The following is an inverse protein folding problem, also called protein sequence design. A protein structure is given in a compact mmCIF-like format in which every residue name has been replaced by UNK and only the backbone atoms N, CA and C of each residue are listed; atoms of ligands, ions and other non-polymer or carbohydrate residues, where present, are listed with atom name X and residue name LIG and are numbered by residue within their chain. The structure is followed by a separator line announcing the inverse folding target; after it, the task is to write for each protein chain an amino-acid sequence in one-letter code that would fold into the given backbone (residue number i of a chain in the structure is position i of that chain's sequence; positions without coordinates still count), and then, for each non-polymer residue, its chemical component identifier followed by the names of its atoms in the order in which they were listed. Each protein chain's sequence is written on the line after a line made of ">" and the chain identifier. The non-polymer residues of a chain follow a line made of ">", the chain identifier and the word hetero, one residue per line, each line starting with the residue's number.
data_IF_668968699054
#
_entry.id   IF_668968699054
#
_cell.length_a   1.000
_cell.length_b   1.000
_cell.length_c   1.000
_cell.angle_alpha   90.00
_cell.angle_beta   90.00
_cell.angle_gamma   90.00
#
_symmetry.space_group_name_H-M   'P 1'
#
loop_
_entity.id
_entity.type
_entity.pdbx_description
1 polymer ?
#
# COMPACT_ATOMS: atom_id res chain seq x y z
N UNK A 1 -25.25 13.42 -0.14
CA UNK A 1 -24.43 14.98 0.00
C UNK A 1 -23.20 14.56 1.42
N UNK A 2 -22.41 15.24 1.16
CA UNK A 2 -20.91 14.68 1.96
C UNK A 2 -21.04 16.09 3.19
N UNK A 3 -21.84 16.47 3.53
CA UNK A 3 -22.15 17.76 4.42
C UNK A 3 -21.41 17.72 5.50
N UNK A 4 -21.72 16.55 6.09
CA UNK A 4 -21.13 15.92 7.36
C UNK A 4 -19.66 16.24 7.08
N UNK A 5 -18.60 16.01 6.30
CA UNK A 5 -17.37 16.37 5.76
C UNK A 5 -16.70 17.43 6.57
N UNK A 6 -17.79 18.73 6.34
CA UNK A 6 -17.24 20.17 6.48
C UNK A 6 -17.47 20.35 8.14
N UNK A 7 -17.79 19.47 8.60
CA UNK A 7 -18.13 19.71 10.40
C UNK A 7 -16.78 19.12 11.27
N UNK A 8 -16.33 18.03 10.51
CA UNK A 8 -15.59 17.24 11.01
C UNK A 8 -14.48 17.70 11.65
N UNK A 9 -14.06 17.81 13.32
CA UNK A 9 -13.30 18.75 13.51
C UNK A 9 -12.17 17.87 14.30
N UNK A 10 -10.50 17.65 14.08
CA UNK A 10 -9.70 16.63 14.98
C UNK A 10 -9.42 17.69 16.14
N UNK A 11 -9.31 17.53 17.20
CA UNK A 11 -8.69 17.91 18.10
C UNK A 11 -6.92 17.25 18.26
N UNK A 12 -6.34 18.10 18.17
CA UNK A 12 -4.74 18.21 17.62
C UNK A 12 -4.50 17.72 19.01
N UNK A 13 -4.43 18.63 19.82
CA UNK A 13 -3.82 18.15 21.21
C UNK A 13 -3.77 17.50 21.88
N UNK A 14 -4.95 16.76 21.45
CA UNK A 14 -5.31 15.24 22.20
C UNK A 14 -4.68 14.49 21.06
N UNK A 15 -4.64 14.30 19.85
CA UNK A 15 -3.88 13.48 18.93
C UNK A 15 -2.35 13.02 19.46
N UNK A 16 -1.68 14.70 19.87
CA UNK A 16 -0.46 14.50 19.97
C UNK A 16 -0.23 14.12 20.88
N UNK A 17 -0.79 14.18 22.11
CA UNK A 17 -0.79 13.54 23.50
C UNK A 17 -0.60 12.11 23.38
N UNK A 18 -1.52 11.79 22.83
CA UNK A 18 -2.12 10.31 22.76
C UNK A 18 -0.81 9.42 22.17
N UNK A 19 -0.38 10.24 20.69
CA UNK A 19 0.80 9.63 19.95
C UNK A 19 2.41 9.79 20.92
N UNK A 20 2.58 10.67 21.81
CA UNK A 20 3.78 10.75 23.00
C UNK A 20 3.00 9.86 24.06
N UNK A 21 1.93 9.00 24.34
CA UNK A 21 1.92 8.61 25.32
C UNK A 21 1.94 6.76 24.82
N UNK A 22 1.59 6.50 22.88
CA UNK A 22 1.78 5.56 22.95
C UNK A 22 3.84 4.33 22.91
N UNK A 23 4.50 6.05 22.44
CA UNK A 23 6.21 5.55 22.38
C UNK A 23 6.25 5.19 23.91
N UNK A 24 5.60 5.87 25.28
CA UNK A 24 6.28 4.94 26.45
C UNK A 24 5.89 4.06 26.59
N UNK A 25 4.92 2.95 25.82
CA UNK A 25 4.50 2.10 26.19
C UNK A 25 5.17 1.11 25.85
N UNK A 26 5.54 0.19 27.07
CA UNK A 26 6.31 -1.36 26.57
C UNK A 26 6.88 -1.87 25.85
N UNK A 27 7.94 -1.99 25.37
CA UNK A 27 7.92 -3.15 23.87
C UNK A 27 7.96 -4.38 24.40
N UNK A 28 7.43 -5.34 23.88
CA UNK A 28 7.72 -7.01 23.82
C UNK A 28 9.22 -7.19 24.06
N UNK A 29 9.46 -8.06 24.20
CA UNK A 29 10.77 -8.76 24.72
C UNK A 29 11.13 -10.71 24.39
N UNK A 30 12.18 -10.68 24.02
CA UNK A 30 12.89 -11.75 23.78
C UNK A 30 12.09 -12.73 22.85
N UNK A 31 11.10 -14.05 22.99
CA UNK A 31 10.03 -14.67 21.80
C UNK A 31 9.23 -13.89 21.75
N UNK A 32 8.66 -13.30 22.16
CA UNK A 32 7.13 -12.42 21.94
C UNK A 32 8.11 -11.50 21.06
N UNK A 33 8.88 -10.72 21.18
CA UNK A 33 9.52 -10.03 19.88
C UNK A 33 9.45 -10.49 18.72
N UNK A 34 10.55 -11.67 19.15
CA UNK A 34 10.54 -12.33 17.97
C UNK A 34 9.63 -12.69 17.26
N UNK A 35 8.72 -13.12 17.42
CA UNK A 35 7.21 -13.58 17.13
C UNK A 35 6.57 -12.49 16.74
N UNK A 36 6.40 -11.37 16.91
CA UNK A 36 5.71 -10.11 16.56
C UNK A 36 6.47 -9.65 15.00
N UNK A 37 8.26 -9.80 15.16
CA UNK A 37 8.83 -9.28 14.01
C UNK A 37 8.34 -10.40 12.43
N UNK A 38 8.54 -11.51 13.25
CA UNK A 38 8.61 -12.64 12.30
C UNK A 38 6.47 -12.34 11.35
N UNK A 39 5.89 -12.05 12.30
CA UNK A 39 4.50 -11.53 11.52
C UNK A 39 4.49 -10.16 10.85
N UNK A 40 5.27 -9.42 11.72
CA UNK A 40 5.45 -8.04 10.84
C UNK A 40 5.89 -8.61 9.18
N UNK A 41 6.34 -9.28 9.28
CA UNK A 41 7.43 -9.47 8.15
C UNK A 41 6.36 -10.35 7.23
N UNK A 42 5.29 -10.78 7.65
CA UNK A 42 3.69 -11.37 6.67
C UNK A 42 3.02 -10.16 6.35
N UNK A 43 3.33 -8.75 6.99
CA UNK A 43 2.55 -7.47 6.70
C UNK A 43 3.03 -6.39 5.69
N UNK A 44 4.62 -7.22 4.96
CA UNK A 44 5.08 -6.23 4.38
C UNK A 44 4.96 -6.68 2.60
N UNK A 45 4.05 -5.21 2.16
CA UNK A 45 4.71 -5.38 1.02
C UNK A 45 6.11 -5.04 0.20
N UNK A 46 6.76 -6.12 -0.43
CA UNK A 46 8.29 -5.76 -0.69
C UNK A 46 8.10 -5.19 -1.84
N UNK A 47 8.40 -4.17 -1.69
CA UNK A 47 8.62 -3.01 -2.98
C UNK A 47 10.18 -2.49 -3.62
N UNK A 48 10.08 -2.82 -5.28
CA UNK A 48 11.32 -1.96 -5.41
C UNK A 48 10.20 -1.01 -6.63
N UNK A 49 10.49 0.50 -6.42
CA UNK A 49 9.76 1.67 -7.32
C UNK A 49 11.21 2.16 -7.80
N UNK A 50 12.28 1.91 -7.89
CA UNK A 50 12.86 2.44 -8.79
C UNK A 50 13.04 3.15 -10.32
N UNK A 51 13.78 4.00 -10.38
CA UNK A 51 13.53 4.27 -11.98
C UNK A 51 14.51 3.43 -12.82
N UNK A 52 15.37 2.51 -12.29
CA UNK A 52 16.89 1.82 -12.37
C UNK A 52 15.97 0.35 -12.75
N UNK A 53 14.44 -0.17 -12.05
CA UNK A 53 14.31 -1.42 -11.78
C UNK A 53 14.30 -2.49 -13.51
N UNK A 54 14.95 -3.10 -13.36
CA UNK A 54 15.13 -4.84 -14.23
C UNK A 54 14.26 -5.50 -14.18
N UNK A 55 14.03 -6.38 -14.74
CA UNK A 55 13.63 -7.96 -14.76
C UNK A 55 14.45 -8.43 -13.75
N UNK A 56 15.67 -8.15 -13.84
CA UNK A 56 16.47 -8.96 -12.95
C UNK A 56 16.47 -8.91 -11.49
N UNK A 57 16.33 -7.45 -11.10
CA UNK A 57 16.40 -7.06 -9.76
C UNK A 57 15.01 -7.15 -9.49
N UNK A 58 13.42 -7.15 -10.00
CA UNK A 58 12.71 -7.44 -9.66
C UNK A 58 12.50 -9.03 -9.31
N UNK A 59 12.92 -9.87 -10.43
CA UNK A 59 13.22 -11.57 -9.72
C UNK A 59 14.03 -11.84 -8.27
N UNK A 60 14.72 -10.84 -8.31
CA UNK A 60 15.47 -10.89 -7.09
C UNK A 60 14.78 -10.33 -5.66
N UNK A 61 13.65 -9.32 -5.49
CA UNK A 61 12.97 -9.23 -5.00
C UNK A 61 11.81 -10.08 -4.98
N UNK A 62 11.29 -10.53 -5.93
CA UNK A 62 10.47 -11.89 -5.68
C UNK A 62 10.80 -13.60 -4.60
N UNK A 63 12.10 -13.57 -5.04
CA UNK A 63 12.78 -14.52 -4.58
C UNK A 63 13.29 -14.23 -3.16
N UNK A 64 13.09 -12.92 -2.62
CA UNK A 64 13.51 -12.71 -1.22
C UNK A 64 11.50 -12.17 -0.56
N UNK A 65 10.75 -11.98 -1.46
CA UNK A 65 9.55 -12.13 -1.07
C UNK A 65 8.91 -13.28 -0.44
N UNK A 66 9.57 -14.59 -1.24
CA UNK A 66 8.94 -15.63 -0.75
C UNK A 66 10.22 -16.53 0.21
N UNK A 67 11.54 -15.97 -0.07
CA UNK A 67 12.52 -16.26 1.38
C UNK A 67 12.74 -14.94 2.11
N UNK A 68 12.15 -14.33 3.19
CA UNK A 68 12.03 -12.82 3.37
C UNK A 68 12.97 -12.85 4.52
N UNK A 69 12.96 -13.96 5.62
CA UNK A 69 14.21 -14.42 6.40
C UNK A 69 14.93 -15.90 6.14
N UNK A 70 16.04 -15.89 6.51
CA UNK A 70 16.96 -16.96 6.34
C UNK A 70 16.49 -18.34 7.13
N UNK A 71 16.83 -19.23 6.24
CA UNK A 71 16.47 -20.77 6.83
C UNK A 71 17.15 -21.08 8.36
N UNK A 72 18.10 -20.54 8.16
CA UNK A 72 18.92 -21.16 10.10
C UNK A 72 18.29 -20.46 10.94
N UNK A 73 17.69 -18.96 10.93
CA UNK A 73 16.94 -18.49 11.79
C UNK A 73 15.55 -18.92 11.40
N UNK A 74 15.05 -19.28 10.95
CA UNK A 74 13.70 -19.72 11.09
C UNK A 74 13.51 -21.11 11.60
N UNK A 75 14.89 -22.22 12.15
CA UNK A 75 15.43 -23.36 12.53
C UNK A 75 15.71 -22.78 13.87
N UNK A 76 16.22 -22.09 14.19
CA UNK A 76 16.56 -21.68 15.32
C UNK A 76 15.14 -20.77 16.09
N UNK A 77 14.40 -20.55 15.59
CA UNK A 77 12.68 -20.08 16.07
C UNK A 77 11.60 -21.47 16.25
N UNK A 78 12.15 -22.01 15.48
CA UNK A 78 11.20 -23.23 14.83
C UNK A 78 9.89 -22.92 14.45
N UNK A 79 10.28 -22.12 13.63
CA UNK A 79 8.91 -21.55 12.45
C UNK A 79 9.68 -22.09 10.88
N UNK A 80 10.24 -22.63 10.84
CA UNK A 80 11.17 -23.36 9.47
C UNK A 80 9.95 -24.01 8.45
N UNK A 81 9.18 -24.41 9.33
CA UNK A 81 7.99 -25.15 8.25
C UNK A 81 6.53 -24.26 8.19
N UNK A 82 6.82 -22.93 8.62
CA UNK A 82 5.20 -22.10 8.98
C UNK A 82 5.03 -21.47 7.52
N UNK A 83 6.22 -21.46 6.51
CA UNK A 83 5.45 -20.59 4.90
C UNK A 83 5.47 -19.46 5.27
N UNK A 84 6.74 -18.90 6.25
CA UNK A 84 6.50 -16.99 6.21
C UNK A 84 6.78 -16.83 5.07
N UNK A 85 5.98 -15.99 4.55
CA UNK A 85 6.27 -15.22 3.11
C UNK A 85 6.18 -13.51 3.96
N UNK A 86 6.45 -13.13 2.64
CA UNK A 86 5.54 -11.20 2.65
C UNK A 86 4.37 -11.43 1.92
N UNK A 87 3.32 -10.53 2.55
CA UNK A 87 2.07 -10.23 2.14
C UNK A 87 1.44 -9.92 0.63
N UNK A 88 2.78 -8.91 -0.14
CA UNK A 88 2.73 -8.78 -1.19
C UNK A 88 3.99 -8.67 -1.66
N UNK A 89 4.43 -8.38 -3.26
CA UNK A 89 5.30 -7.51 -3.89
C UNK A 89 4.40 -6.50 -4.66
N UNK A 90 5.04 -5.52 -4.62
CA UNK A 90 4.92 -3.96 -4.67
C UNK A 90 6.01 -3.31 -5.94
N UNK A 91 5.85 -3.16 -7.22
CA UNK A 91 6.52 -2.56 -8.13
C UNK A 91 5.80 -1.60 -9.02
N UNK A 92 6.91 -0.79 -10.43
CA UNK A 92 5.58 -0.05 -11.45
C UNK A 92 5.02 -1.27 -12.42
N UNK A 93 3.93 -0.43 -13.09
CA UNK A 93 3.18 -1.06 -13.69
C UNK A 93 3.84 -1.58 -14.90
N UNK A 94 5.06 -1.47 -15.47
CA UNK A 94 5.96 -2.09 -16.40
C UNK A 94 6.68 -3.59 -15.88
N UNK A 95 6.53 -3.91 -14.62
CA UNK A 95 7.10 -4.80 -13.99
C UNK A 95 6.09 -5.84 -13.35
N UNK A 96 5.18 -5.40 -13.56
CA UNK A 96 3.90 -6.52 -12.76
C UNK A 96 4.50 -8.02 -13.61
N UNK A 97 4.16 -8.12 -14.93
CA UNK A 97 4.71 -9.34 -15.94
C UNK A 97 5.72 -9.98 -15.35
N UNK A 98 6.69 -9.62 -15.33
CA UNK A 98 7.85 -9.67 -14.93
C UNK A 98 7.39 -10.55 -13.21
N UNK A 99 7.54 -9.86 -12.32
CA UNK A 99 7.11 -9.93 -10.88
C UNK A 99 6.19 -10.97 -10.98
N UNK A 100 4.76 -11.17 -11.42
CA UNK A 100 4.33 -12.34 -11.58
C UNK A 100 4.48 -13.72 -12.27
N UNK A 101 5.33 -13.67 -13.24
CA UNK A 101 6.18 -14.63 -14.26
C UNK A 101 7.13 -15.36 -13.37
N UNK A 102 7.88 -14.42 -12.61
CA UNK A 102 8.92 -14.97 -11.35
C UNK A 102 8.65 -15.44 -10.47
N UNK A 103 7.37 -15.29 -9.70
CA UNK A 103 6.39 -15.56 -8.56
C UNK A 103 6.10 -17.29 -9.24
N UNK A 104 5.33 -17.21 -10.41
CA UNK A 104 4.84 -18.26 -10.87
C UNK A 104 5.50 -19.10 -10.96
N UNK A 105 6.71 -19.00 -11.57
CA UNK A 105 7.92 -20.09 -11.87
C UNK A 105 8.47 -20.48 -10.43
N UNK A 106 8.57 -19.71 -9.02
CA UNK A 106 8.71 -20.11 -7.88
C UNK A 106 7.98 -20.80 -7.42
N UNK A 107 6.24 -21.19 -8.25
CA UNK A 107 5.52 -22.18 -7.29
C UNK A 107 4.83 -21.07 -5.78
N UNK A 108 5.08 -20.05 -5.53
CA UNK A 108 4.33 -18.92 -5.04
C UNK A 108 3.68 -18.24 -5.08
N UNK A 109 2.17 -18.17 -4.40
CA UNK A 109 0.83 -17.46 -4.46
C UNK A 109 1.15 -15.96 -3.77
N UNK A 110 2.71 -15.20 -3.89
CA UNK A 110 2.17 -14.06 -3.53
C UNK A 110 1.84 -12.96 -3.65
N UNK A 111 0.60 -11.74 -3.73
CA UNK A 111 -0.01 -11.56 -4.89
C UNK A 111 1.24 -10.05 -5.12
N UNK A 112 0.67 -9.83 -6.79
CA UNK A 112 1.66 -9.38 -7.28
C UNK A 112 0.83 -7.74 -7.30
N UNK A 113 1.03 -6.70 -6.28
CA UNK A 113 0.78 -5.35 -6.00
C UNK A 113 1.04 -4.29 -7.02
N UNK A 114 0.82 -3.35 -7.86
CA UNK A 114 0.96 -2.22 -8.65
C UNK A 114 0.88 -0.70 -8.22
N UNK A 115 1.85 0.48 -8.09
CA UNK A 115 1.95 1.36 -8.07
C UNK A 115 1.06 2.03 -9.55
N UNK A 116 -0.30 3.06 -9.20
CA UNK A 116 -0.61 3.53 -10.22
C UNK A 116 -1.25 4.94 -10.00
N UNK A 117 -1.91 5.52 -10.54
CA UNK A 117 -2.82 6.92 -10.47
C UNK A 117 -2.04 7.99 -10.75
N UNK A 118 -1.22 8.14 -11.61
CA UNK A 118 0.24 9.09 -11.82
C UNK A 118 1.13 9.28 -10.55
N UNK A 119 1.36 8.17 -9.85
CA UNK A 119 2.37 7.67 -8.59
C UNK A 119 4.00 8.20 -9.75
N UNK A 120 4.33 8.87 -8.62
CA UNK A 120 4.69 9.10 -7.48
C UNK A 120 3.33 10.41 -6.65
N UNK A 121 3.30 11.10 -7.42
CA UNK A 121 2.99 12.46 -7.79
C UNK A 121 1.48 12.85 -7.45
N UNK A 122 0.52 11.79 -8.30
CA UNK A 122 -0.77 11.93 -8.31
C UNK A 122 -0.64 13.29 -9.37
N UNK A 123 -0.43 13.89 -9.95
CA UNK A 123 -0.48 14.92 -10.89
C UNK A 123 -0.88 14.64 -12.09
N UNK A 124 -1.90 13.67 -12.65
CA UNK A 124 -2.15 12.97 -14.03
C UNK A 124 -3.38 13.30 -14.32
N UNK A 125 -3.78 13.30 -15.42
CA UNK A 125 -5.42 13.32 -15.54
C UNK A 125 -6.49 12.11 -15.29
N UNK A 126 -7.14 12.35 -14.88
CA UNK A 126 -8.32 10.79 -14.54
C UNK A 126 -8.33 9.98 -15.12
N UNK A 127 -8.38 10.22 -16.47
CA UNK A 127 -8.35 8.98 -17.97
C UNK A 127 -7.05 7.88 -18.00
N UNK A 128 -5.86 9.19 -17.68
CA UNK A 128 -4.29 8.34 -17.83
C UNK A 128 -4.43 7.41 -16.43
N UNK A 129 -4.98 7.80 -15.44
CA UNK A 129 -4.82 7.28 -14.27
C UNK A 129 -6.18 6.24 -14.37
N UNK A 130 -6.84 5.88 -14.80
CA UNK A 130 -8.08 5.09 -15.00
C UNK A 130 -7.41 3.96 -16.38
N UNK A 131 -6.58 4.53 -17.00
CA UNK A 131 -5.60 3.68 -18.28
C UNK A 131 -4.72 2.92 -17.13
N UNK A 132 -3.84 3.96 -16.85
CA UNK A 132 -2.54 3.11 -16.01
C UNK A 132 -2.93 1.81 -14.80
N UNK A 133 -4.40 1.82 -14.12
CA UNK A 133 -5.28 1.15 -13.63
C UNK A 133 -4.75 -0.47 -14.07
N UNK A 134 -6.12 0.06 -15.14
CA UNK A 134 -6.30 -1.23 -16.15
C UNK A 134 -5.47 -2.28 -16.53
N UNK A 135 -4.23 -1.46 -17.16
CA UNK A 135 -3.29 -1.87 -17.85
C UNK A 135 -2.51 -2.97 -16.49
N UNK A 136 -2.51 -2.29 -15.38
CA UNK A 136 -2.00 -2.84 -14.34
C UNK A 136 -2.81 -4.28 -13.79
N UNK A 137 -3.80 -4.11 -14.00
CA UNK A 137 -4.51 -5.44 -13.78
C UNK A 137 -4.91 -5.82 -14.87
N UNK A 138 -4.55 -5.61 -15.79
CA UNK A 138 -4.35 -6.27 -17.40
C UNK A 138 -2.99 -7.26 -17.24
N UNK A 139 -1.98 -7.00 -16.74
CA UNK A 139 -0.43 -7.57 -16.43
C UNK A 139 -0.76 -8.40 -15.32
N UNK A 140 -1.72 -8.57 -14.69
CA UNK A 140 -1.60 -9.66 -13.78
C UNK A 140 -1.86 -8.82 -12.32
N UNK A 141 -1.28 -7.94 -11.77
CA UNK A 141 -1.51 -7.12 -10.57
C UNK A 141 -3.12 -7.39 -9.85
N UNK A 142 -2.91 -8.06 -8.44
CA UNK A 142 -4.11 -8.31 -7.67
C UNK A 142 -4.00 -7.30 -6.79
N UNK A 143 -3.50 -6.63 -6.22
CA UNK A 143 -3.58 -5.17 -5.67
C UNK A 143 -3.02 -3.65 -6.51
N UNK A 144 -3.48 -3.13 -6.57
CA UNK A 144 -3.78 -1.64 -7.17
C UNK A 144 -3.45 -0.24 -6.11
N UNK A 145 -2.62 -0.06 -5.60
CA UNK A 145 -1.75 1.25 -5.06
C UNK A 145 -1.96 2.45 -5.73
N UNK A 146 -3.37 3.12 -5.35
CA UNK A 146 -3.57 4.43 -6.32
C UNK A 146 -3.40 5.58 -5.45
N UNK A 147 -2.29 6.74 -6.21
CA UNK A 147 -2.30 8.13 -5.84
C UNK A 147 -3.81 8.67 -5.88
N UNK A 148 -4.19 9.31 -4.67
CA UNK A 148 -5.20 10.51 -4.89
C UNK A 148 -5.03 11.99 -5.51
N UNK A 149 -5.32 12.73 -6.08
CA UNK A 149 -5.12 13.99 -6.65
C UNK A 149 -5.51 15.24 -5.01
N UNK A 150 -4.18 14.94 -4.54
CA UNK A 150 -4.29 15.69 -3.48
C UNK A 150 -4.59 17.45 -3.09
N UNK A 151 -4.31 17.84 -4.62
CA UNK A 151 -5.46 19.29 -4.82
C UNK A 151 -6.63 19.00 -4.56
N UNK A 152 -7.17 18.18 -4.54
CA UNK A 152 -8.58 18.12 -4.45
C UNK A 152 -8.59 18.24 -3.14
N UNK A 153 -8.14 17.34 -2.32
CA UNK A 153 -7.88 17.78 -0.64
C UNK A 153 -7.41 19.17 -0.01
N UNK A 154 -6.26 19.81 -0.87
CA UNK A 154 -5.93 21.09 -0.45
C UNK A 154 -7.02 21.63 -0.67
N UNK A 155 -7.68 21.74 -1.96
CA UNK A 155 -8.91 22.61 -2.03
C UNK A 155 -9.69 22.56 -1.56
N UNK A 156 -10.21 21.44 -0.96
CA UNK A 156 -11.60 21.13 0.17
C UNK A 156 -12.80 20.59 -1.48
N UNK A 157 -12.07 20.23 -1.78
CA UNK A 157 -13.14 19.54 -3.14
C UNK A 157 -13.70 17.97 -2.84
N UNK A 158 -13.99 17.50 -1.88
CA UNK A 158 -14.18 16.69 -1.40
C UNK A 158 -15.17 15.62 -2.15
N UNK A 159 -15.96 16.08 -3.06
CA UNK A 159 -16.92 14.97 -4.26
C UNK A 159 -16.29 14.43 -5.40
N UNK A 160 -15.57 15.92 -5.58
CA UNK A 160 -13.97 15.47 -6.61
C UNK A 160 -13.37 14.08 -6.18
N UNK A 161 -13.35 14.47 -4.91
CA UNK A 161 -12.00 13.04 -4.06
C UNK A 161 -13.11 11.86 -4.40
N UNK A 162 -13.89 11.91 -3.63
CA UNK A 162 -15.00 10.61 -3.74
C UNK A 162 -15.12 9.99 -5.23
N UNK A 163 -15.26 10.66 -5.80
CA UNK A 163 -16.06 10.60 -7.50
C UNK A 163 -14.61 9.60 -8.45
N UNK A 164 -13.26 10.63 -8.11
CA UNK A 164 -11.93 10.05 -8.37
C UNK A 164 -11.82 8.90 -7.65
N UNK A 165 -12.10 8.79 -6.66
CA UNK A 165 -11.46 7.33 -6.22
C UNK A 165 -12.24 6.27 -6.85
N UNK A 166 -14.11 6.75 -6.55
CA UNK A 166 -14.81 5.91 -7.12
C UNK A 166 -14.83 4.88 -8.43
N UNK A 167 -14.27 5.73 -9.50
CA UNK A 167 -14.03 5.63 -10.56
C UNK A 167 -12.66 4.66 -10.80
N UNK A 168 -11.61 4.73 -9.69
CA UNK A 168 -10.29 4.33 -9.67
C UNK A 168 -10.17 2.70 -9.17
N UNK A 169 -12.26 3.06 -8.07
CA UNK A 169 -12.03 1.50 -7.75
C UNK A 169 -12.74 0.62 -8.66
N UNK A 170 -13.70 1.46 -9.89
CA UNK A 170 -14.37 0.48 -10.59
C UNK A 170 -13.50 -0.11 -12.19
N UNK A 171 -12.09 1.09 -12.04
CA UNK A 171 -11.25 0.13 -12.82
C UNK A 171 -10.40 -1.22 -12.29
N UNK A 172 -10.14 -1.02 -11.45
CA UNK A 172 -9.43 -1.70 -10.79
C UNK A 172 -10.38 -3.46 -10.66
N UNK A 173 -11.73 -3.42 -10.91
CA UNK A 173 -12.39 -4.52 -11.00
C UNK A 173 -12.11 -5.51 -9.93
N UNK A 174 -11.78 -6.52 -9.91
CA UNK A 174 -11.81 -7.78 -9.03
C UNK A 174 -10.36 -7.41 -7.92
N UNK A 175 -9.26 -6.64 -8.33
CA UNK A 175 -8.21 -6.12 -7.53
C UNK A 175 -8.27 -5.81 -6.29
N UNK A 176 -7.49 -5.76 -5.40
CA UNK A 176 -7.73 -5.11 -4.36
C UNK A 176 -6.97 -3.63 -3.99
N UNK A 177 -7.85 -2.79 -4.31
CA UNK A 177 -7.31 -1.41 -4.26
C UNK A 177 -7.07 -0.62 -2.92
N UNK A 178 -5.57 0.00 -2.97
CA UNK A 178 -5.25 0.43 -1.87
C UNK A 178 -5.16 2.16 -2.08
N UNK A 179 -5.65 3.15 -1.50
CA UNK A 179 -5.16 4.64 -1.42
C UNK A 179 -4.07 5.27 -0.52
N UNK A 180 -3.15 5.45 -1.50
CA UNK A 180 -2.35 6.65 -1.16
C UNK A 180 -2.49 7.68 -1.14
N UNK A 181 -2.36 8.14 0.20
CA UNK A 181 -2.90 9.90 0.84
C UNK A 181 -1.96 10.26 0.84
N UNK A 182 -1.10 10.23 0.76
CA UNK A 182 0.00 10.73 0.65
C UNK A 182 0.19 12.50 2.41
N UNK A 183 -0.16 11.53 3.71
CA UNK A 183 -0.41 12.31 4.69
C UNK A 183 0.16 13.35 4.96
N UNK A 184 1.51 12.76 4.34
CA UNK A 184 2.42 14.12 5.14
C UNK A 184 2.48 15.68 4.33
N UNK A 185 1.59 15.44 2.98
CA UNK A 185 1.65 16.76 2.07
C UNK A 185 -0.05 17.19 2.50
N UNK A 186 -0.98 16.41 3.63
CA UNK A 186 -2.11 17.50 2.96
C UNK A 186 -2.29 18.42 3.94
N UNK A 187 -1.60 18.93 4.94
CA UNK A 187 -1.46 19.53 5.56
C UNK A 187 -1.72 19.83 6.94
N UNK A 188 -2.61 18.87 7.40
CA UNK A 188 -3.64 19.06 8.66
C UNK A 188 -4.15 17.82 8.97
N UNK A 189 -3.92 17.17 10.42
CA UNK A 189 -4.75 15.63 10.49
C UNK A 189 -6.12 15.85 10.24
N UNK A 190 -7.03 16.78 10.31
CA UNK A 190 -8.08 17.22 9.63
C UNK A 190 -8.26 16.91 8.31
N UNK A 191 -7.33 16.99 7.15
CA UNK A 191 -7.79 16.80 6.03
C UNK A 191 -7.22 15.16 6.12
N UNK A 192 -6.24 14.87 6.21
CA UNK A 192 -6.21 13.16 6.91
C UNK A 192 -6.89 12.36 7.22
N UNK A 193 -7.60 13.04 8.20
CA UNK A 193 -9.00 12.02 8.82
C UNK A 193 -9.96 12.10 7.37
N UNK A 194 -10.50 13.64 7.27
CA UNK A 194 -11.44 13.44 5.79
C UNK A 194 -11.15 13.00 4.73
N UNK A 195 -10.26 12.58 4.16
CA UNK A 195 -9.37 12.01 2.99
C UNK A 195 -9.63 10.91 3.27
N UNK A 196 -8.84 10.42 4.50
CA UNK A 196 -8.96 8.70 4.89
C UNK A 196 -10.88 7.98 5.03
N UNK A 197 -11.59 9.27 5.36
CA UNK A 197 -12.80 8.90 5.26
C UNK A 197 -13.19 8.48 3.76
N UNK A 198 -13.43 9.95 3.41
CA UNK A 198 -13.90 9.66 1.73
C UNK A 198 -13.11 8.38 0.96
N UNK A 199 -12.10 8.04 0.82
CA UNK A 199 -11.32 7.03 0.38
C UNK A 199 -12.28 5.52 0.75
N UNK A 200 -12.60 5.28 1.83
CA UNK A 200 -13.11 4.23 2.19
C UNK A 200 -14.76 4.20 1.97
N UNK A 201 -15.04 5.38 2.10
CA UNK A 201 -16.85 5.60 1.58
C UNK A 201 -16.99 4.94 0.04
N UNK A 202 -15.51 5.61 -1.17
CA UNK A 202 -15.65 5.73 -2.38
C UNK A 202 -15.00 4.24 -3.03
N UNK A 203 -14.80 3.28 -1.71
CA UNK A 203 -14.13 1.35 -2.29
C UNK A 203 -12.71 1.19 -1.91
#
# INVERSE_FOLDING_TARGET
>A
ELVWISEVHVNRPAVVRHAEQIKKWRTVKGNWQAAWLLKAVTCIDLTTLSGDDTPSNVHRLCFKAKHPIREDLLKALDMHDKGITVGAVCVYPARVTDAVNALKAAGCNIPVASVAAGFPSGQTPLETKLAEIKLAVQYGAREIDIVISRSLVLTGQWEGLYEEIRECRKACGEAHMKTILATGELGSLANVYKASMIAMMAG
#
